data_IF_230300440276
#
_entry.id   IF_230300440276
#
_cell.length_a   1.000
_cell.length_b   1.000
_cell.length_c   1.000
_cell.angle_alpha   90.00
_cell.angle_beta   90.00
_cell.angle_gamma   90.00
#
_symmetry.space_group_name_H-M   'P 1'
#
loop_
_entity.id
_entity.type
_entity.pdbx_description
1 polymer ?
#
# COMPACT_ATOMS: atom_id res chain seq x y z
N UNK A 1 4.20 -2.70 -29.36
CA UNK A 1 3.84 -1.96 -28.35
C UNK A 1 2.76 -2.13 -28.31
N UNK A 2 2.73 -2.81 -26.45
CA UNK A 2 1.42 -2.85 -26.42
C UNK A 2 0.42 -1.36 -25.58
N UNK A 3 -0.47 -1.19 -25.67
CA UNK A 3 -1.71 0.30 -25.75
C UNK A 3 -1.25 0.28 -24.50
N UNK A 4 -1.13 1.91 -24.03
CA UNK A 4 -1.10 2.43 -22.78
C UNK A 4 -2.52 2.05 -22.06
N UNK A 5 -2.19 1.63 -20.50
CA UNK A 5 -3.29 1.02 -19.52
C UNK A 5 -4.76 2.37 -19.88
N UNK A 6 -4.25 3.75 -20.07
CA UNK A 6 -4.89 5.16 -20.37
C UNK A 6 -5.12 5.54 -21.28
N UNK A 7 -5.46 4.74 -22.76
CA UNK A 7 -5.99 5.01 -24.14
C UNK A 7 -7.51 4.80 -23.66
N UNK A 8 -8.15 4.00 -22.64
CA UNK A 8 -9.48 3.99 -22.60
C UNK A 8 -9.89 4.76 -21.69
N UNK A 9 -10.63 5.80 -21.74
CA UNK A 9 -10.90 6.50 -20.67
C UNK A 9 -12.14 5.03 -19.31
N UNK A 10 -10.83 5.58 -18.15
CA UNK A 10 -11.53 5.00 -16.83
C UNK A 10 -12.55 5.43 -16.37
N UNK A 11 -13.35 4.69 -16.18
CA UNK A 11 -14.99 5.40 -15.96
C UNK A 11 -14.81 5.70 -14.11
N UNK A 12 -14.31 5.31 -12.99
CA UNK A 12 -14.07 5.84 -12.11
C UNK A 12 -13.43 6.72 -12.06
N UNK A 13 -12.25 7.15 -12.83
CA UNK A 13 -11.68 8.17 -12.46
C UNK A 13 -12.65 9.44 -13.32
N UNK A 14 -13.65 9.49 -14.33
CA UNK A 14 -14.17 10.42 -14.89
C UNK A 14 -14.87 10.23 -14.20
N UNK A 15 -15.85 9.43 -13.50
CA UNK A 15 -17.07 9.41 -12.61
C UNK A 15 -16.62 10.58 -11.54
N UNK A 16 -15.47 10.41 -10.85
CA UNK A 16 -14.65 11.53 -9.95
C UNK A 16 -14.75 12.56 -10.21
N UNK A 17 -14.26 12.95 -11.60
CA UNK A 17 -13.59 13.82 -12.51
C UNK A 17 -15.17 14.76 -12.79
N UNK A 18 -16.55 14.34 -12.82
CA UNK A 18 -17.47 14.83 -13.03
C UNK A 18 -17.79 15.23 -11.48
N UNK A 19 -18.07 14.59 -10.47
CA UNK A 19 -18.31 15.09 -8.90
C UNK A 19 -17.56 16.24 -8.77
N UNK A 20 -15.56 16.05 -9.12
CA UNK A 20 -15.33 17.47 -8.76
C UNK A 20 -15.46 18.49 -9.43
N UNK A 21 -16.14 18.55 -10.92
CA UNK A 21 -16.54 19.46 -11.89
C UNK A 21 -17.79 20.01 -10.94
N UNK A 22 -18.73 19.85 -10.15
CA UNK A 22 -19.68 20.14 -9.29
C UNK A 22 -19.47 21.57 -8.56
N UNK A 23 -18.07 21.36 -8.09
CA UNK A 23 -17.75 22.41 -6.67
C UNK A 23 -16.52 23.03 -6.96
N UNK A 24 -15.90 22.37 -8.50
CA UNK A 24 -14.49 23.26 -8.70
C UNK A 24 -15.00 23.13 -10.56
N UNK A 25 -14.52 24.59 -11.34
CA UNK A 25 -13.92 24.57 -12.43
C UNK A 25 -12.88 23.91 -13.22
N UNK A 26 -13.34 22.63 -13.56
CA UNK A 26 -12.56 22.02 -15.18
C UNK A 26 -12.64 21.88 -16.17
N UNK A 27 -12.20 22.50 -16.96
CA UNK A 27 -12.26 22.37 -18.65
C UNK A 27 -11.17 21.75 -19.09
N UNK A 28 -12.04 21.25 -20.79
CA UNK A 28 -11.02 20.46 -21.43
C UNK A 28 -9.68 21.64 -22.34
N UNK A 29 -8.20 21.53 -21.78
CA UNK A 29 -7.23 22.53 -22.23
C UNK A 29 -6.92 22.89 -23.76
N UNK A 30 -7.29 21.49 -24.73
CA UNK A 30 -7.50 21.31 -25.84
C UNK A 30 -8.65 20.22 -26.42
N UNK A 31 -8.82 20.00 -27.87
CA UNK A 31 -9.63 19.02 -28.15
C UNK A 31 -9.68 17.92 -28.21
N UNK A 32 -10.26 17.38 -27.69
CA UNK A 32 -10.14 15.61 -27.47
C UNK A 32 -10.93 14.95 -28.78
N UNK A 33 -10.05 13.95 -29.12
CA UNK A 33 -10.42 13.12 -30.43
C UNK A 33 -10.65 11.44 -29.63
N UNK A 34 -11.24 10.58 -30.50
CA UNK A 34 -11.03 9.73 -30.42
C UNK A 34 -9.91 8.92 -31.35
N UNK A 35 -9.28 7.53 -31.04
CA UNK A 35 -8.39 6.61 -31.71
C UNK A 35 -8.39 6.74 -32.98
N UNK A 36 -9.78 6.92 -33.69
CA UNK A 36 -10.00 7.19 -35.13
C UNK A 36 -9.64 8.72 -35.91
N UNK A 37 -9.85 9.93 -34.89
CA UNK A 37 -9.43 11.08 -35.27
C UNK A 37 -10.68 11.78 -35.16
N UNK A 38 -11.84 11.28 -34.62
CA UNK A 38 -13.22 12.11 -34.59
C UNK A 38 -13.00 13.03 -33.50
N UNK A 39 -12.99 14.25 -33.56
CA UNK A 39 -13.07 14.88 -32.48
C UNK A 39 -14.66 14.72 -31.84
N UNK A 40 -14.12 14.88 -30.23
CA UNK A 40 -15.43 14.23 -29.44
C UNK A 40 -15.60 15.40 -28.37
N UNK A 41 -14.55 16.04 -27.68
CA UNK A 41 -14.70 17.24 -27.26
C UNK A 41 -14.10 18.50 -27.54
N UNK A 42 -14.74 19.45 -27.76
CA UNK A 42 -14.52 21.13 -27.64
C UNK A 42 -13.19 21.66 -26.60
N UNK A 43 -12.18 22.10 -26.71
CA UNK A 43 -11.22 22.94 -26.13
C UNK A 43 -12.25 23.89 -25.58
N UNK A 44 -12.35 24.33 -24.17
CA UNK A 44 -13.46 24.98 -23.30
C UNK A 44 -14.53 24.32 -22.79
N UNK A 45 -14.38 23.17 -23.00
CA UNK A 45 -16.10 22.73 -22.86
C UNK A 45 -15.08 22.71 -21.50
N UNK A 46 -16.28 22.72 -20.33
CA UNK A 46 -16.20 22.21 -19.05
C UNK A 46 -16.72 20.97 -19.05
N UNK A 47 -15.94 20.09 -17.89
CA UNK A 47 -16.81 19.23 -17.11
C UNK A 47 -17.83 18.77 -16.77
N UNK A 48 -18.57 18.11 -17.14
CA UNK A 48 -19.95 17.88 -16.81
C UNK A 48 -20.40 16.45 -16.87
N UNK A 49 -21.78 15.63 -16.72
CA UNK A 49 -22.46 14.86 -17.08
C UNK A 49 -22.71 14.37 -18.81
N UNK A 50 -22.45 15.64 -19.19
CA UNK A 50 -23.24 15.45 -20.37
C UNK A 50 -21.93 15.12 -21.43
N UNK A 51 -20.57 15.51 -20.98
CA UNK A 51 -19.05 15.53 -21.45
C UNK A 51 -19.32 13.71 -21.09
N UNK A 52 -18.86 13.25 -19.82
CA UNK A 52 -19.02 11.22 -19.42
C UNK A 52 -19.56 10.80 -20.77
N UNK A 53 -20.82 11.52 -20.67
CA UNK A 53 -21.46 10.12 -21.99
C UNK A 53 -21.04 10.23 -22.84
N UNK A 54 -20.55 11.25 -24.00
CA UNK A 54 -19.32 11.17 -25.24
C UNK A 54 -18.50 10.74 -24.84
N UNK A 55 -17.77 10.26 -23.94
CA UNK A 55 -16.42 9.73 -23.85
C UNK A 55 -16.29 8.75 -23.24
N UNK A 56 -17.09 8.07 -22.16
CA UNK A 56 -16.86 6.77 -21.34
C UNK A 56 -17.10 5.80 -22.66
N UNK A 57 -17.43 5.47 -23.94
CA UNK A 57 -17.07 4.48 -24.29
C UNK A 57 -16.03 4.60 -25.34
N UNK A 58 -15.64 5.78 -25.63
CA UNK A 58 -14.64 5.63 -27.07
C UNK A 58 -13.36 5.71 -26.55
N UNK A 59 -12.50 4.99 -27.29
CA UNK A 59 -10.69 4.93 -26.86
C UNK A 59 -10.58 6.32 -27.67
N UNK A 60 -9.68 7.08 -26.41
CA UNK A 60 -9.51 8.52 -26.77
C UNK A 60 -8.02 8.50 -27.63
N UNK A 61 -7.33 9.33 -28.03
CA UNK A 61 -5.94 9.32 -29.37
C UNK A 61 -4.56 9.29 -27.86
N UNK A 62 -5.07 9.76 -26.74
CA UNK A 62 -4.50 10.17 -25.66
C UNK A 62 -5.19 10.69 -24.16
N UNK A 63 -4.23 9.75 -23.14
CA UNK A 63 -5.12 9.79 -21.89
C UNK A 63 -6.28 11.04 -21.86
N UNK A 64 -7.40 11.19 -20.97
CA UNK A 64 -7.89 12.15 -20.62
C UNK A 64 -7.64 13.34 -20.09
N UNK A 65 -6.64 12.42 -18.93
CA UNK A 65 -5.95 13.90 -18.06
C UNK A 65 -4.83 14.67 -18.59
N UNK A 66 -4.14 14.69 -19.77
CA UNK A 66 -3.35 15.17 -20.73
C UNK A 66 -4.02 16.37 -21.37
N UNK A 67 -5.62 16.38 -21.62
CA UNK A 67 -6.52 17.49 -21.98
C UNK A 67 -7.57 18.38 -21.09
N UNK A 68 -7.25 18.17 -19.60
CA UNK A 68 -7.40 19.16 -18.70
C UNK A 68 -6.85 19.77 -17.90
N UNK A 69 -7.75 21.11 -17.47
CA UNK A 69 -7.27 22.13 -16.81
C UNK A 69 -7.95 22.36 -16.27
N UNK A 70 -7.68 22.58 -14.69
CA UNK A 70 -8.53 23.33 -13.35
C UNK A 70 -8.54 24.35 -13.51
N UNK A 71 -9.47 25.14 -13.51
CA UNK A 71 -9.47 26.67 -12.87
C UNK A 71 -8.71 26.71 -11.48
N UNK A 72 -7.76 27.83 -11.85
CA UNK A 72 -7.02 27.83 -10.72
C UNK A 72 -7.15 28.23 -9.27
N UNK A 73 -7.97 27.34 -9.12
CA UNK A 73 -8.19 26.61 -7.36
C UNK A 73 -6.39 26.19 -7.00
N UNK A 74 -5.66 26.99 -6.25
CA UNK A 74 -4.75 26.43 -5.23
C UNK A 74 -4.94 24.71 -5.25
N UNK A 75 -3.64 23.89 -6.11
CA UNK A 75 -3.50 22.56 -5.08
C UNK A 75 -3.72 22.85 -3.45
N UNK A 76 -4.26 21.87 -2.62
CA UNK A 76 -4.63 22.12 -1.21
C UNK A 76 -2.68 22.56 -0.47
N UNK A 77 -2.84 23.20 0.29
CA UNK A 77 -1.56 23.76 1.18
C UNK A 77 -1.41 23.01 1.62
N UNK A 78 -0.45 21.70 0.87
CA UNK A 78 0.33 20.74 1.59
C UNK A 78 0.82 21.29 2.84
N UNK A 79 1.85 22.23 3.16
CA UNK A 79 2.20 22.77 3.99
C UNK A 79 1.57 23.03 5.13
N UNK A 80 0.34 23.90 5.16
CA UNK A 80 -0.59 23.97 6.42
C UNK A 80 -1.06 22.52 6.48
N UNK A 81 -1.43 21.59 5.60
CA UNK A 81 -1.83 20.00 6.26
C UNK A 81 -0.61 19.52 6.84
N UNK A 82 0.52 19.71 6.72
CA UNK A 82 1.65 18.87 6.92
C UNK A 82 1.60 19.57 8.55
N UNK A 83 1.88 20.94 8.81
CA UNK A 83 1.48 21.80 10.27
C UNK A 83 0.95 21.20 10.94
N UNK A 84 -0.72 20.68 10.21
CA UNK A 84 -1.76 20.31 11.23
C UNK A 84 -1.68 18.92 11.44
N UNK A 85 -1.22 17.76 10.30
CA UNK A 85 -0.35 16.73 10.63
C UNK A 85 0.44 16.52 11.84
N UNK A 86 1.32 17.79 12.16
CA UNK A 86 2.19 17.70 13.06
C UNK A 86 1.88 17.72 14.52
N UNK A 87 0.63 19.12 14.52
CA UNK A 87 0.11 19.54 15.45
C UNK A 87 -1.09 18.08 16.54
N UNK A 88 -1.76 17.33 15.62
CA UNK A 88 -2.94 16.17 15.79
C UNK A 88 -1.70 15.12 16.48
N UNK A 89 -0.79 14.68 16.03
CA UNK A 89 0.07 13.59 15.89
C UNK A 89 1.54 13.79 16.52
N UNK A 90 2.23 13.68 18.26
CA UNK A 90 3.15 14.08 18.54
C UNK A 90 4.14 12.77 18.14
N UNK A 91 3.87 11.42 17.79
CA UNK A 91 5.08 10.59 17.37
C UNK A 91 5.43 10.71 15.70
N UNK A 92 4.11 11.30 15.14
CA UNK A 92 5.10 11.75 13.90
C UNK A 92 6.01 13.07 13.88
N UNK A 93 6.17 13.94 14.74
CA UNK A 93 6.70 15.15 15.11
C UNK A 93 8.28 14.17 15.10
N UNK A 94 8.46 13.60 15.90
CA UNK A 94 9.07 12.94 16.38
C UNK A 94 10.34 11.97 15.35
N UNK A 95 9.55 11.40 14.22
CA UNK A 95 10.20 11.13 13.17
C UNK A 95 10.11 11.66 12.27
N UNK A 96 9.72 12.80 11.73
CA UNK A 96 9.44 13.59 11.11
C UNK A 96 10.11 15.02 11.03
N UNK A 97 10.04 15.87 12.24
CA UNK A 97 10.28 17.12 12.20
C UNK A 97 11.65 17.49 12.69
N UNK A 98 12.14 16.82 11.28
CA UNK A 98 13.74 17.44 11.41
C UNK A 98 13.97 18.95 11.12
N UNK A 99 15.30 19.30 10.62
CA UNK A 99 15.62 20.73 10.03
C UNK A 99 16.86 20.43 9.33
N UNK A 100 17.13 21.44 8.59
CA UNK A 100 19.24 21.42 7.99
C UNK A 100 19.06 22.75 7.14
N UNK A 101 19.59 23.65 8.68
CA UNK A 101 19.65 25.07 8.47
C UNK A 101 18.48 25.87 8.17
N UNK A 102 18.23 25.96 7.17
CA UNK A 102 16.69 26.63 6.91
C UNK A 102 15.75 25.94 6.26
N UNK A 103 16.20 24.51 5.63
CA UNK A 103 14.87 23.74 5.18
C UNK A 103 14.29 22.30 6.54
N UNK A 104 13.29 22.82 6.59
CA UNK A 104 12.40 21.86 7.02
C UNK A 104 11.49 20.88 5.75
N UNK A 105 10.79 19.87 6.94
CA UNK A 105 9.69 19.33 5.84
C UNK A 105 8.19 19.68 5.81
N UNK A 106 7.82 20.87 6.14
CA UNK A 106 7.17 21.55 6.12
C UNK A 106 7.80 22.55 4.52
N UNK A 107 8.68 23.29 4.76
CA UNK A 107 9.37 23.65 4.23
C UNK A 107 9.12 23.29 2.52
N UNK A 108 9.78 22.11 2.76
CA UNK A 108 9.89 21.44 1.37
C UNK A 108 8.10 21.11 0.88
N UNK A 109 7.01 20.48 1.95
CA UNK A 109 6.27 20.45 1.21
C UNK A 109 5.55 21.67 0.42
N UNK A 110 5.83 23.00 0.71
CA UNK A 110 5.43 24.30 0.61
C UNK A 110 6.26 24.49 -1.34
N UNK A 111 7.34 23.65 -1.02
CA UNK A 111 8.39 23.79 -2.62
C UNK A 111 7.75 23.23 -2.95
N UNK A 112 7.36 22.06 -3.19
CA UNK A 112 6.76 20.88 -4.08
C UNK A 112 5.54 21.26 -4.69
N UNK A 113 6.51 21.28 -6.20
CA UNK A 113 5.72 22.20 -7.55
C UNK A 113 5.39 20.52 -8.47
N UNK A 114 3.83 20.62 -8.99
CA UNK A 114 3.67 19.84 -9.80
C UNK A 114 3.09 20.48 -11.07
N UNK A 115 3.42 20.00 -12.72
CA UNK A 115 3.20 20.11 -13.17
C UNK A 115 1.92 19.94 -13.92
N UNK A 116 1.42 21.28 -14.42
CA UNK A 116 -0.37 21.37 -14.41
C UNK A 116 -1.01 20.23 -15.16
N UNK A 117 -0.38 19.51 -15.52
CA UNK A 117 -1.08 18.03 -15.74
C UNK A 117 -1.43 16.88 -14.26
N UNK A 118 -0.35 17.28 -13.63
CA UNK A 118 -1.03 16.70 -12.12
C UNK A 118 -2.45 17.10 -11.21
N UNK A 119 -2.71 18.49 -11.64
CA UNK A 119 -3.52 19.50 -10.68
C UNK A 119 -4.95 18.51 -10.71
N UNK A 120 -5.44 17.96 -11.66
CA UNK A 120 -6.77 17.28 -11.97
C UNK A 120 -6.63 16.04 -11.23
N UNK A 121 -5.21 15.51 -11.21
CA UNK A 121 -5.19 13.89 -10.42
C UNK A 121 -4.93 14.14 -9.19
N UNK A 122 -4.43 15.24 -8.47
CA UNK A 122 -4.33 15.94 -6.96
C UNK A 122 -5.45 16.51 -6.10
N UNK A 123 -5.94 17.15 -6.98
CA UNK A 123 -7.52 17.70 -6.93
C UNK A 123 -8.81 16.61 -6.11
N UNK A 124 -8.14 15.74 -7.26
CA UNK A 124 -9.38 14.77 -7.23
C UNK A 124 -8.52 13.77 -5.18
N UNK A 125 -7.73 13.27 -5.68
CA UNK A 125 -6.92 12.73 -3.92
C UNK A 125 -7.54 13.63 -3.03
N UNK A 126 -7.72 14.66 -3.23
CA UNK A 126 -7.46 15.88 -1.76
C UNK A 126 -9.24 15.25 -1.45
N UNK A 127 -10.43 14.96 -2.54
CA UNK A 127 -11.04 15.08 -1.94
C UNK A 127 -12.00 13.54 -1.60
N UNK A 128 -11.07 12.19 -1.78
CA UNK A 128 -11.72 10.71 -1.74
C UNK A 128 -11.94 10.65 0.09
N UNK A 129 -12.38 9.68 0.53
CA UNK A 129 -12.21 9.21 1.93
C UNK A 129 -11.58 8.13 1.46
N UNK A 130 -11.22 7.46 0.87
CA UNK A 130 -11.02 5.98 0.36
C UNK A 130 -9.17 6.64 0.10
N UNK A 131 -8.50 7.43 -0.74
CA UNK A 131 -6.96 8.03 -0.88
C UNK A 131 -7.10 9.51 -0.43
N UNK A 132 -6.73 9.35 0.76
CA UNK A 132 -6.65 10.82 1.39
C UNK A 132 -5.29 11.45 1.03
N UNK A 133 -5.56 12.14 0.39
CA UNK A 133 -4.39 13.68 0.35
C UNK A 133 -3.34 13.58 1.48
N UNK A 134 -4.67 13.46 2.65
CA UNK A 134 -4.08 13.71 4.36
C UNK A 134 -2.74 12.41 4.32
N UNK A 135 -3.41 11.25 4.08
CA UNK A 135 -2.71 10.25 3.79
C UNK A 135 -1.24 10.46 3.40
N UNK A 136 -1.30 11.22 2.35
CA UNK A 136 -0.69 10.89 1.21
C UNK A 136 0.66 12.24 1.51
N UNK A 137 0.23 13.22 2.21
CA UNK A 137 0.83 14.52 2.95
C UNK A 137 1.59 13.86 4.30
N UNK A 138 1.14 12.73 5.14
CA UNK A 138 1.49 11.75 6.33
C UNK A 138 2.70 10.85 5.63
N UNK A 139 2.40 10.16 4.49
CA UNK A 139 3.57 9.23 4.15
C UNK A 139 4.68 10.16 3.48
N UNK A 140 4.47 11.36 3.01
CA UNK A 140 5.49 12.02 2.71
C UNK A 140 5.89 12.86 3.48
N UNK A 141 5.82 13.11 4.79
CA UNK A 141 6.56 13.66 6.04
C UNK A 141 7.35 11.98 6.35
N UNK A 142 6.62 11.24 6.41
CA UNK A 142 7.57 10.23 7.47
C UNK A 142 8.78 9.45 6.44
N UNK A 143 8.42 9.45 5.14
CA UNK A 143 9.24 9.19 3.86
C UNK A 143 10.64 10.24 4.07
N UNK A 144 10.34 11.52 3.81
CA UNK A 144 11.55 12.32 4.26
C UNK A 144 12.04 12.20 5.50
N UNK A 145 11.17 11.88 6.25
CA UNK A 145 11.84 11.94 8.02
C UNK A 145 13.03 10.42 7.58
N UNK A 146 12.55 9.58 7.22
CA UNK A 146 13.09 8.11 7.39
C UNK A 146 14.38 8.57 6.12
N UNK A 147 14.19 8.76 5.04
CA UNK A 147 15.21 9.33 3.95
C UNK A 147 16.25 10.55 4.65
N UNK A 148 16.18 11.42 5.59
CA UNK A 148 16.64 12.44 6.28
C UNK A 148 17.67 11.29 7.37
N UNK A 149 17.21 10.37 8.01
CA UNK A 149 18.21 9.52 8.84
C UNK A 149 18.75 8.30 7.64
N UNK A 150 18.75 7.70 7.03
CA UNK A 150 18.86 6.80 6.19
C UNK A 150 20.36 7.18 5.39
N UNK A 151 20.35 8.50 4.89
CA UNK A 151 21.37 9.29 4.37
C UNK A 151 22.05 10.38 4.48
N UNK A 152 21.48 11.35 5.37
CA UNK A 152 21.65 12.54 5.51
C UNK A 152 21.89 13.50 4.32
N UNK A 153 21.32 14.49 3.86
CA UNK A 153 21.52 15.66 3.14
C UNK A 153 21.55 15.50 1.61
N UNK A 154 21.07 14.11 1.14
CA UNK A 154 20.93 14.17 -0.47
C UNK A 154 19.83 15.05 -0.69
N UNK A 155 19.81 16.26 -1.37
CA UNK A 155 18.30 16.89 -1.60
C UNK A 155 17.60 16.47 -2.86
N UNK A 156 18.89 15.93 -3.72
CA UNK A 156 17.72 15.33 -5.02
C UNK A 156 17.06 14.04 -4.64
N UNK A 157 17.41 13.16 -3.78
CA UNK A 157 16.80 12.06 -3.21
C UNK A 157 15.79 12.56 -2.54
N UNK A 158 15.99 13.44 -1.20
CA UNK A 158 14.81 13.72 -1.09
C UNK A 158 13.62 14.69 -1.40
N UNK A 159 13.92 15.20 -2.59
CA UNK A 159 13.04 15.54 -3.42
C UNK A 159 11.96 14.60 -4.45
N UNK A 160 12.98 13.39 -4.42
CA UNK A 160 12.24 12.27 -5.46
C UNK A 160 11.18 11.42 -4.14
N UNK A 161 11.96 11.43 -3.04
CA UNK A 161 10.95 11.14 -2.34
C UNK A 161 9.96 11.36 -2.02
N UNK A 162 9.75 12.88 -1.73
CA UNK A 162 8.74 13.82 -1.64
C UNK A 162 7.71 13.48 -2.81
N UNK A 163 7.98 13.67 -3.64
CA UNK A 163 7.31 13.46 -4.75
C UNK A 163 6.86 12.16 -4.80
N UNK A 164 7.49 10.90 -5.15
CA UNK A 164 6.67 9.79 -5.30
C UNK A 164 5.95 9.25 -3.99
N UNK A 165 6.36 9.66 -2.83
CA UNK A 165 5.38 9.62 -1.33
C UNK A 165 4.11 10.65 -2.31
N UNK A 166 4.10 11.54 -2.03
CA UNK A 166 3.01 12.45 -3.02
C UNK A 166 2.15 11.83 -3.79
N UNK A 167 2.58 10.80 -4.67
CA UNK A 167 1.59 9.86 -5.98
C UNK A 167 1.77 8.91 -5.58
N UNK A 168 2.29 7.98 -5.01
CA UNK A 168 2.27 6.90 -4.51
C UNK A 168 0.88 6.10 -5.16
N UNK A 169 0.43 6.22 -4.18
CA UNK A 169 -1.36 5.54 -4.70
C UNK A 169 -2.51 6.52 -5.68
N UNK A 170 -1.98 7.70 -6.30
CA UNK A 170 -2.87 8.11 -7.70
C UNK A 170 -3.79 6.90 -8.64
N UNK A 171 -3.02 5.82 -8.61
CA UNK A 171 -3.54 4.84 -9.01
C UNK A 171 -5.11 3.81 -8.95
N UNK A 172 -5.29 4.24 -7.37
CA UNK A 172 -6.66 4.17 -6.72
C UNK A 172 -7.65 5.09 -7.16
N UNK A 173 -7.33 5.77 -7.75
CA UNK A 173 -8.30 7.00 -8.34
C UNK A 173 -9.50 6.46 -10.09
N UNK A 174 -8.33 5.23 -10.66
CA UNK A 174 -9.12 4.16 -11.53
C UNK A 174 -9.98 3.12 -11.47
N UNK A 175 -9.52 2.96 -9.40
CA UNK A 175 -10.13 1.27 -9.45
C UNK A 175 -11.66 2.08 -9.02
N UNK A 176 -12.51 1.00 -8.32
CA UNK A 176 -13.93 0.71 -8.09
C UNK A 176 -13.58 1.36 -6.89
N UNK A 177 -14.43 2.73 -6.38
CA UNK A 177 -14.53 2.79 -5.13
C UNK A 177 -14.60 1.93 -3.77
N UNK A 178 -15.54 1.34 -4.15
CA UNK A 178 -15.79 -0.07 -2.99
C UNK A 178 -14.81 -1.22 -3.04
N UNK A 179 -13.70 -1.31 -3.98
CA UNK A 179 -12.65 -2.33 -3.52
C UNK A 179 -11.71 -0.94 -3.45
N UNK A 180 -11.32 -0.38 -3.35
CA UNK A 180 -10.69 0.64 -2.58
C UNK A 180 -10.73 0.77 -1.20
N UNK A 181 -11.73 0.92 -0.68
CA UNK A 181 -12.74 0.94 0.64
C UNK A 181 -12.52 -0.59 1.57
N UNK A 182 -12.31 -1.23 0.36
CA UNK A 182 -12.39 -2.46 1.56
C UNK A 182 -11.29 -3.32 1.09
N UNK A 183 -10.33 -2.60 0.67
CA UNK A 183 -9.06 -3.67 0.43
C UNK A 183 -8.61 -4.67 1.05
N UNK A 184 -8.32 -4.30 2.35
CA UNK A 184 -8.10 -5.46 3.95
C UNK A 184 -8.99 -6.89 3.40
N UNK A 185 -9.95 -6.44 3.26
CA UNK A 185 -10.98 -7.69 2.97
C UNK A 185 -11.58 -7.91 2.14
N UNK A 186 -11.28 -7.69 0.53
CA UNK A 186 -11.43 -8.04 -0.68
C UNK A 186 -11.36 -9.27 -1.03
N UNK A 187 -12.18 -9.43 -2.01
CA UNK A 187 -11.95 -10.98 -2.91
C UNK A 187 -11.03 -11.03 -3.39
N UNK A 188 -10.78 -12.42 -3.63
CA UNK A 188 -9.30 -12.24 -4.94
C UNK A 188 -9.47 -11.92 -5.93
N UNK A 189 -10.38 -11.42 -6.60
CA UNK A 189 -10.41 -11.15 -8.28
C UNK A 189 -10.37 -9.20 -7.79
N UNK A 190 -11.36 -8.75 -6.74
CA UNK A 190 -11.21 -7.15 -6.33
C UNK A 190 -9.72 -7.07 -5.82
N UNK A 191 -8.71 -7.99 -4.70
CA UNK A 191 -7.17 -7.84 -4.96
C UNK A 191 -6.65 -7.71 -5.79
N UNK A 192 -6.88 -8.63 -7.14
CA UNK A 192 -6.06 -8.02 -8.20
C UNK A 192 -5.92 -6.69 -8.90
N UNK A 193 -6.99 -6.20 -8.97
CA UNK A 193 -7.55 -4.73 -9.21
C UNK A 193 -7.27 -4.23 -8.61
N UNK A 194 -7.15 -4.06 -7.21
CA UNK A 194 -6.71 -3.07 -6.29
C UNK A 194 -5.48 -3.37 -6.19
N UNK A 195 -4.32 -4.24 -6.29
CA UNK A 195 -2.63 -4.27 -6.38
C UNK A 195 -2.38 -4.08 -7.75
N UNK A 196 -3.34 -3.66 -8.60
CA UNK A 196 -2.91 -3.12 -9.77
C UNK A 196 -2.33 -1.38 -9.33
N UNK A 197 -3.21 -0.69 -8.54
CA UNK A 197 -2.76 0.51 -8.38
C UNK A 197 -1.40 1.32 -8.35
N UNK A 198 -0.28 0.38 -8.26
CA UNK A 198 1.39 1.03 -8.34
C UNK A 198 1.16 1.00 -9.81
N UNK A 199 0.96 0.16 -10.76
CA UNK A 199 1.65 0.26 -12.00
C UNK A 199 0.66 1.12 -12.68
N UNK A 200 -0.54 1.80 -12.09
CA UNK A 200 -1.49 2.58 -12.50
C UNK A 200 -0.74 4.02 -12.17
N UNK A 201 -0.39 4.11 -10.81
CA UNK A 201 0.15 5.52 -10.42
C UNK A 201 1.53 5.88 -11.41
N UNK A 202 2.51 4.67 -11.36
CA UNK A 202 3.70 4.82 -12.20
C UNK A 202 3.37 5.21 -13.45
N UNK A 203 2.24 4.65 -13.89
CA UNK A 203 1.99 5.10 -15.74
C UNK A 203 1.71 6.19 -15.75
N UNK A 204 0.99 6.74 -14.73
CA UNK A 204 0.48 8.38 -14.54
C UNK A 204 1.42 9.32 -14.32
N UNK A 205 2.36 8.79 -13.41
CA UNK A 205 3.69 9.40 -13.17
C UNK A 205 4.40 9.94 -14.55
N UNK A 206 4.50 8.78 -15.15
CA UNK A 206 5.47 8.78 -16.37
C UNK A 206 4.86 9.87 -17.44
N UNK A 207 3.30 9.41 -17.64
CA UNK A 207 2.84 9.61 -19.42
C UNK A 207 1.84 10.52 -18.95
N UNK A 208 1.25 11.19 -17.74
CA UNK A 208 0.42 11.84 -17.55
C UNK A 208 1.45 13.16 -17.26
N UNK A 209 1.89 12.47 -15.69
CA UNK A 209 2.57 14.01 -15.04
C UNK A 209 4.12 14.11 -15.55
N UNK A 210 4.55 13.16 -16.33
CA UNK A 210 6.26 13.54 -16.97
C UNK A 210 7.66 13.61 -16.23
N UNK A 211 7.17 12.74 -15.29
CA UNK A 211 8.24 12.78 -13.50
C UNK A 211 9.25 11.91 -14.53
N UNK A 212 10.58 12.23 -13.65
CA UNK A 212 12.16 11.44 -13.44
C UNK A 212 11.52 9.98 -13.16
N UNK A 213 12.42 9.26 -14.05
CA UNK A 213 11.84 7.73 -14.23
C UNK A 213 12.55 7.08 -12.71
N UNK A 214 13.29 8.01 -11.45
CA UNK A 214 13.77 7.50 -10.66
C UNK A 214 12.33 7.47 -9.56
N UNK A 215 11.71 8.50 -9.83
CA UNK A 215 10.70 8.63 -9.15
C UNK A 215 9.06 7.66 -9.38
N UNK A 216 8.94 7.79 -10.92
CA UNK A 216 8.05 6.47 -11.14
C UNK A 216 8.70 4.80 -10.57
N UNK A 217 9.60 4.65 -10.62
CA UNK A 217 10.03 3.30 -9.79
C UNK A 217 9.90 3.73 -8.30
N UNK A 218 10.06 4.48 -8.26
CA UNK A 218 9.46 4.50 -6.31
C UNK A 218 7.97 4.16 -6.44
N UNK A 219 7.10 5.17 -6.93
CA UNK A 219 5.93 4.95 -6.92
C UNK A 219 5.41 3.42 -7.50
N UNK A 220 6.29 2.81 -8.41
CA UNK A 220 6.37 1.43 -8.89
C UNK A 220 6.35 0.34 -7.79
N UNK A 221 7.06 0.47 -6.75
CA UNK A 221 7.79 -0.33 -5.84
C UNK A 221 7.33 -0.46 -4.58
N UNK A 222 6.57 0.62 -4.49
CA UNK A 222 6.43 1.29 -2.74
C UNK A 222 5.09 -0.08 -1.72
N UNK A 223 4.72 -0.98 -2.80
CA UNK A 223 4.77 -2.62 -2.63
C UNK A 223 5.46 -3.64 -2.30
N UNK A 224 6.81 -3.35 -2.63
CA UNK A 224 7.81 -4.64 -2.85
C UNK A 224 8.55 -4.57 -1.88
N UNK A 225 8.98 -5.94 -1.15
CA UNK A 225 9.80 -6.14 0.20
C UNK A 225 10.49 -6.77 -0.17
N UNK A 226 12.09 -6.62 -0.02
CA UNK A 226 13.18 -7.25 -0.39
C UNK A 226 13.09 -8.81 -0.18
N UNK A 227 12.50 -9.55 0.41
CA UNK A 227 11.85 -10.93 0.32
C UNK A 227 11.22 -11.59 -0.72
N UNK A 228 11.01 -10.85 -1.57
CA UNK A 228 10.41 -10.76 -2.88
C UNK A 228 8.80 -11.49 -2.51
N UNK A 229 8.17 -10.89 -1.34
CA UNK A 229 6.32 -11.10 -1.00
C UNK A 229 6.23 -10.12 -1.45
N UNK A 230 6.67 -8.66 -1.96
CA UNK A 230 5.91 -7.89 -2.63
C UNK A 230 4.78 -8.19 -4.09
N UNK A 231 4.37 -6.77 -4.41
CA UNK A 231 4.33 -6.63 -5.57
C UNK A 231 4.25 -5.47 -6.36
N UNK A 232 4.14 -5.01 -7.41
CA UNK A 232 3.60 -5.89 -8.57
C UNK A 232 4.97 -6.90 -9.11
N UNK A 233 6.11 -6.87 -9.18
CA UNK A 233 7.22 -7.58 -10.12
C UNK A 233 7.68 -8.68 -8.53
N UNK A 234 7.31 -8.61 -7.29
CA UNK A 234 7.65 -9.60 -6.38
C UNK A 234 9.49 -9.41 -6.49
N UNK A 235 10.09 -8.18 -6.61
CA UNK A 235 11.52 -8.16 -6.52
C UNK A 235 12.47 -8.48 -5.37
N UNK A 236 13.34 -9.01 -5.60
CA UNK A 236 13.93 -9.56 -3.89
C UNK A 236 15.14 -8.24 -3.99
N UNK A 237 15.51 -7.87 -2.78
CA UNK A 237 16.97 -7.31 -1.82
C UNK A 237 16.93 -5.93 -3.53
N UNK A 238 18.36 -6.22 -3.97
CA UNK A 238 19.05 -5.28 -4.53
C UNK A 238 17.90 -5.01 -5.78
N UNK A 239 17.02 -5.44 -6.10
CA UNK A 239 15.87 -5.48 -7.14
C UNK A 239 15.21 -3.91 -7.17
N UNK A 240 15.11 -3.59 -5.50
CA UNK A 240 13.88 -2.80 -5.02
C UNK A 240 14.88 -0.85 -4.87
N UNK A 241 14.21 0.02 -5.82
CA UNK A 241 15.23 0.85 -5.30
C UNK A 241 14.80 2.02 -4.08
N UNK A 242 15.76 2.81 -3.93
CA UNK A 242 16.13 3.13 -2.07
C UNK A 242 14.62 4.18 -1.71
N UNK A 243 14.23 4.80 -3.03
CA UNK A 243 13.05 5.41 -3.17
C UNK A 243 11.80 4.33 -2.72
N UNK A 244 11.57 3.16 -3.39
CA UNK A 244 10.52 2.35 -3.14
C UNK A 244 10.18 1.92 -1.63
N UNK A 245 11.94 1.75 -1.69
CA UNK A 245 12.12 0.86 -0.19
C UNK A 245 11.49 1.96 1.16
N UNK A 246 11.78 3.60 0.92
CA UNK A 246 11.79 4.32 1.75
C UNK A 246 10.10 4.34 1.93
N UNK A 247 9.27 5.04 0.50
CA UNK A 247 7.99 5.17 0.49
C UNK A 247 7.20 3.87 0.65
N UNK A 248 7.64 2.92 0.72
CA UNK A 248 6.88 1.57 1.28
C UNK A 248 6.57 1.47 2.63
N UNK A 249 8.34 1.60 3.07
CA UNK A 249 8.45 1.82 5.04
C UNK A 249 7.52 2.60 5.48
N UNK A 250 7.34 4.12 4.78
CA UNK A 250 6.90 5.29 5.42
C UNK A 250 5.43 4.67 4.93
N UNK A 251 4.79 3.98 4.25
CA UNK A 251 3.33 3.86 3.79
C UNK A 251 2.82 2.75 5.24
N UNK A 252 3.87 1.86 5.67
CA UNK A 252 3.33 0.68 6.25
C UNK A 252 3.72 1.83 7.93
N UNK A 253 4.36 2.37 7.88
CA UNK A 253 4.71 3.35 9.31
C UNK A 253 3.31 4.39 9.25
N UNK A 254 2.63 5.08 8.36
CA UNK A 254 1.37 5.94 8.12
C UNK A 254 0.28 5.09 8.66
N UNK A 255 -0.02 3.61 8.51
CA UNK A 255 -1.49 2.73 8.65
C UNK A 255 -1.24 2.65 10.16
N UNK A 256 -0.02 2.84 10.96
CA UNK A 256 0.40 2.36 12.80
C UNK A 256 0.64 3.63 13.25
N UNK A 257 0.80 4.75 12.94
CA UNK A 257 1.34 5.91 13.41
C UNK A 257 0.57 6.57 13.82
N UNK A 258 -0.98 6.61 13.79
CA UNK A 258 -2.50 7.08 14.63
C UNK A 258 -2.94 5.89 15.36
N UNK A 259 -1.82 4.69 15.73
CA UNK A 259 -2.78 3.34 16.53
C UNK A 259 -2.07 3.52 17.69
N UNK A 260 -3.16 2.80 18.73
CA UNK A 260 -2.46 2.87 20.45
C UNK A 260 -1.35 2.03 20.67
N UNK A 261 -0.12 3.03 21.28
CA UNK A 261 1.37 2.42 21.55
C UNK A 261 1.62 2.31 20.02
N UNK A 262 2.17 3.27 19.01
CA UNK A 262 2.31 3.38 17.88
C UNK A 262 3.81 2.51 17.37
N UNK A 263 4.53 3.17 18.60
CA UNK A 263 6.09 2.61 18.86
C UNK A 263 6.40 1.54 18.68
N UNK A 264 5.74 0.64 19.95
CA UNK A 264 5.96 -0.82 19.97
C UNK A 264 5.47 -1.94 18.29
N UNK A 265 4.01 -1.31 18.54
CA UNK A 265 3.47 -1.91 17.03
C UNK A 265 4.36 -1.71 15.69
N UNK A 266 4.68 -0.21 15.70
CA UNK A 266 5.55 -0.61 14.03
C UNK A 266 7.27 -1.34 14.50
N UNK A 267 7.73 -0.98 15.38
CA UNK A 267 8.68 -1.97 16.14
C UNK A 267 8.85 -3.50 15.70
N UNK A 268 7.33 -3.82 16.00
CA UNK A 268 7.33 -5.36 15.84
C UNK A 268 6.71 -5.81 14.17
N UNK A 269 6.04 -4.55 14.16
CA UNK A 269 5.90 -4.66 12.13
C UNK A 269 6.74 -4.94 10.95
N UNK A 270 7.99 -3.52 11.00
CA UNK A 270 9.30 -3.99 10.99
C UNK A 270 10.42 -5.39 11.19
N UNK A 271 9.94 -5.80 12.21
CA UNK A 271 10.69 -7.01 12.95
C UNK A 271 10.33 -8.16 12.68
N UNK A 272 8.85 -8.19 12.41
CA UNK A 272 8.12 -9.44 12.42
C UNK A 272 8.55 -10.39 11.41
N UNK A 273 8.76 -10.22 10.26
CA UNK A 273 9.33 -10.82 9.17
C UNK A 273 11.01 -10.33 9.11
N UNK A 274 12.08 -11.03 9.58
CA UNK A 274 13.65 -11.16 9.03
C UNK A 274 13.93 -10.76 7.81
N UNK A 275 14.10 -9.84 6.84
CA UNK A 275 14.32 -9.57 5.25
C UNK A 275 13.39 -9.35 4.70
N UNK A 276 12.21 -8.63 5.15
CA UNK A 276 11.29 -8.23 4.21
C UNK A 276 11.86 -6.32 4.29
N UNK A 277 12.40 -6.32 5.10
CA UNK A 277 12.52 -4.51 5.21
C UNK A 277 14.32 -4.26 4.96
N UNK A 278 15.07 -3.21 4.95
CA UNK A 278 15.93 -3.43 5.00
C UNK A 278 16.55 -2.64 6.10
N UNK A 279 17.68 -3.70 6.47
CA UNK A 279 18.47 -3.60 8.10
C UNK A 279 18.80 -2.46 8.57
N UNK A 280 18.98 -1.37 7.47
CA UNK A 280 19.63 0.29 7.82
C UNK A 280 18.09 1.04 7.66
N UNK A 281 17.49 0.99 7.69
CA UNK A 281 16.09 1.58 7.24
C UNK A 281 15.43 1.11 8.84
N UNK A 282 15.16 -0.02 9.19
CA UNK A 282 14.75 -0.83 10.36
C UNK A 282 15.77 0.04 11.24
N UNK A 283 17.04 0.23 11.61
CA UNK A 283 17.77 0.50 12.12
C UNK A 283 17.61 1.94 12.67
N UNK A 284 17.77 2.74 11.38
CA UNK A 284 17.55 4.33 11.71
C UNK A 284 16.05 4.51 12.14
N UNK A 285 15.00 3.66 11.62
CA UNK A 285 13.85 4.48 12.53
C UNK A 285 13.39 3.61 14.07
N UNK A 286 14.14 2.62 14.30
CA UNK A 286 14.35 2.20 15.66
C UNK A 286 15.06 3.21 16.66
N UNK A 287 15.96 3.93 16.17
CA UNK A 287 16.64 5.02 16.45
C UNK A 287 16.39 6.09 16.96
N UNK A 288 14.98 6.39 15.65
CA UNK A 288 13.94 7.59 15.93
C UNK A 288 13.10 7.57 17.18
N UNK A 289 12.55 6.25 16.97
CA UNK A 289 11.35 5.82 17.57
C UNK A 289 12.19 5.87 19.45
N UNK A 290 13.54 5.50 19.75
CA UNK A 290 13.77 4.78 21.19
C UNK A 290 13.35 6.25 22.07
N UNK A 291 13.39 6.90 21.91
CA UNK A 291 13.19 8.57 22.65
C UNK A 291 11.34 8.29 23.00
N UNK A 292 10.52 7.61 22.39
CA UNK A 292 9.00 7.52 22.42
C UNK A 292 9.15 6.60 23.60
N UNK A 293 9.21 6.64 25.08
CA UNK A 293 8.69 5.83 26.18
C UNK A 293 7.11 6.33 26.57
N UNK A 294 5.59 5.89 25.83
CA UNK A 294 4.52 6.17 26.27
C UNK A 294 4.66 5.07 27.43
N UNK A 295 4.14 4.95 29.21
CA UNK A 295 3.21 4.49 29.32
C UNK A 295 2.62 3.26 28.62
N UNK A 296 2.86 2.07 28.97
CA UNK A 296 1.60 0.85 28.09
C UNK A 296 0.28 1.46 29.26
N UNK A 297 -0.86 1.61 29.00
CA UNK A 297 -1.56 1.81 29.98
C UNK A 297 -2.46 0.32 29.93
N UNK A 298 -2.35 -0.09 31.14
CA UNK A 298 -2.65 -1.38 31.67
C UNK A 298 -4.42 -1.98 31.38
N UNK A 299 -4.71 -3.26 30.63
CA UNK A 299 -5.38 -3.22 30.15
C UNK A 299 -6.53 -4.84 31.14
N UNK A 300 -8.04 -4.62 31.43
CA UNK A 300 -8.29 -5.76 32.47
C UNK A 300 -8.33 -6.96 31.77
N UNK A 301 -8.19 -8.23 33.02
CA UNK A 301 -8.20 -9.05 33.13
C UNK A 301 -8.91 -9.97 32.18
N UNK A 302 -10.39 -9.58 31.63
CA UNK A 302 -11.29 -10.49 30.28
C UNK A 302 -10.53 -10.42 29.09
N UNK A 303 -9.74 -9.38 28.83
CA UNK A 303 -9.54 -9.67 27.60
C UNK A 303 -7.92 -10.84 27.03
N UNK A 304 -7.61 -10.85 28.53
CA UNK A 304 -6.41 -12.23 28.32
C UNK A 304 -7.45 -13.63 27.99
N UNK A 305 -8.46 -14.34 28.59
CA UNK A 305 -8.94 -15.32 28.15
C UNK A 305 -9.19 -15.06 26.90
N UNK A 306 -9.70 -14.04 25.98
CA UNK A 306 -10.25 -13.98 24.56
C UNK A 306 -8.68 -14.47 23.74
N UNK A 307 -7.75 -13.66 24.28
CA UNK A 307 -6.34 -13.90 23.58
C UNK A 307 -5.83 -15.39 23.97
N UNK A 308 -5.88 -16.20 24.51
CA UNK A 308 -5.62 -16.94 24.73
C UNK A 308 -6.23 -18.18 23.85
N UNK A 309 -7.54 -17.85 23.61
CA UNK A 309 -8.23 -18.82 22.74
C UNK A 309 -7.12 -18.09 21.08
N UNK A 310 -7.56 -16.82 20.77
CA UNK A 310 -6.92 -16.73 19.83
C UNK A 310 -5.65 -17.31 19.58
N UNK A 311 -4.73 -16.77 19.94
CA UNK A 311 -3.21 -18.10 20.10
C UNK A 311 -3.44 -19.58 20.02
N UNK A 312 -4.50 -19.95 20.52
CA UNK A 312 -4.98 -21.44 20.03
C UNK A 312 -5.42 -21.79 19.01
N UNK A 313 -5.94 -21.21 18.61
CA UNK A 313 -6.81 -21.11 17.25
C UNK A 313 -6.28 -20.53 16.26
N UNK A 314 -4.97 -19.82 16.13
CA UNK A 314 -3.78 -19.44 15.21
C UNK A 314 -3.09 -20.49 15.18
N UNK A 315 -2.61 -21.16 16.25
CA UNK A 315 -1.31 -22.49 16.09
C UNK A 315 -2.46 -23.31 15.21
N UNK A 316 -3.41 -23.78 15.89
CA UNK A 316 -4.25 -24.72 15.18
C UNK A 316 -4.10 -24.72 13.21
N UNK A 317 -4.89 -23.32 13.13
CA UNK A 317 -4.70 -23.05 11.79
C UNK A 317 -3.55 -22.62 10.97
N UNK A 318 -2.26 -22.66 11.83
CA UNK A 318 -1.02 -22.62 11.43
C UNK A 318 -0.69 -24.20 11.24
N UNK A 319 -1.00 -25.01 12.15
CA UNK A 319 -0.70 -26.61 11.66
C UNK A 319 -1.73 -27.18 10.62
N UNK A 320 -2.50 -26.78 10.31
CA UNK A 320 -3.72 -27.26 9.17
C UNK A 320 -2.86 -27.01 8.17
N UNK A 321 -2.36 -25.85 7.38
CA UNK A 321 -1.38 -25.62 6.45
C UNK A 321 -0.43 -26.38 5.79
N UNK A 322 0.39 -26.90 6.37
CA UNK A 322 1.55 -27.82 6.45
C UNK A 322 0.83 -29.09 6.20
N UNK A 323 -0.38 -30.09 6.80
CA UNK A 323 -0.96 -31.41 6.47
C UNK A 323 -1.53 -30.99 5.23
N UNK A 324 -2.83 -29.91 4.75
CA UNK A 324 -3.04 -29.53 3.44
C UNK A 324 -2.51 -29.61 2.40
N UNK A 325 -0.61 -29.14 2.61
CA UNK A 325 0.39 -29.22 1.81
C UNK A 325 0.66 -30.56 1.36
N UNK A 326 1.10 -31.48 2.64
CA UNK A 326 1.35 -33.00 2.43
C UNK A 326 0.30 -33.68 1.38
N UNK A 327 -1.17 -33.24 1.83
CA UNK A 327 -2.36 -34.52 1.17
C UNK A 327 -1.98 -33.59 -0.55
N UNK A 328 -1.85 -32.91 -0.78
CA UNK A 328 -1.44 -31.76 -2.19
C UNK A 328 -0.57 -32.68 -2.59
N UNK A 329 0.44 -32.38 -2.09
CA UNK A 329 1.56 -33.06 -2.29
C UNK A 329 2.04 -34.85 -2.59
N UNK A 330 1.05 -35.05 -1.95
CA UNK A 330 0.61 -37.06 -2.38
C UNK A 330 -0.18 -37.17 -3.49
N UNK A 331 -0.10 -36.37 -4.07
CA UNK A 331 -1.73 -35.76 -5.68
C UNK A 331 -0.72 -35.16 -6.15
N UNK A 332 0.87 -34.80 -6.23
CA UNK A 332 1.66 -33.99 -7.00
C UNK A 332 1.09 -34.05 -8.69
N UNK A 333 1.10 -35.63 -9.08
CA UNK A 333 1.10 -36.27 -10.78
C UNK A 333 -0.39 -35.50 -11.31
N UNK A 334 -1.11 -35.19 -10.33
CA UNK A 334 -2.77 -35.25 -10.96
C UNK A 334 -2.39 -33.27 -11.19
N UNK A 335 -0.97 -32.76 -10.94
CA UNK A 335 -1.30 -31.21 -11.21
C UNK A 335 -0.33 -31.07 -12.30
N UNK A 336 -0.80 -29.87 -12.98
CA UNK A 336 0.41 -29.22 -13.77
C UNK A 336 1.73 -28.61 -13.16
N UNK A 337 2.34 -29.11 -14.12
CA UNK A 337 3.86 -27.92 -13.58
C UNK A 337 3.85 -26.95 -12.92
N UNK A 338 3.19 -25.73 -13.79
CA UNK A 338 2.70 -24.49 -13.57
C UNK A 338 2.17 -24.75 -12.05
N UNK A 339 1.14 -24.97 -11.45
CA UNK A 339 0.28 -24.99 -10.47
C UNK A 339 1.07 -25.44 -9.47
N UNK A 340 2.12 -26.52 -9.48
CA UNK A 340 2.97 -27.27 -8.38
C UNK A 340 3.88 -26.56 -7.91
N UNK A 341 4.45 -25.66 -9.13
CA UNK A 341 5.58 -24.27 -8.66
C UNK A 341 4.63 -23.02 -7.80
N UNK A 342 3.80 -23.18 -7.98
CA UNK A 342 2.75 -22.10 -7.39
C UNK A 342 2.71 -22.40 -6.27
N UNK A 343 2.00 -23.78 -5.45
CA UNK A 343 2.12 -24.60 -4.63
C UNK A 343 3.52 -24.31 -3.72
N UNK A 344 4.60 -24.99 -4.44
CA UNK A 344 5.54 -25.14 -3.85
C UNK A 344 6.31 -23.55 -3.11
N UNK A 345 5.95 -22.81 -4.31
CA UNK A 345 6.49 -21.00 -3.61
C UNK A 345 5.43 -20.65 -2.88
N UNK A 346 3.89 -20.65 -2.54
CA UNK A 346 3.14 -20.23 -1.56
C UNK A 346 3.40 -20.88 -0.40
N UNK A 347 3.87 -22.39 -0.39
CA UNK A 347 4.08 -23.08 0.58
C UNK A 347 5.64 -22.41 1.42
N UNK A 348 6.64 -22.26 0.87
CA UNK A 348 7.95 -21.67 1.10
C UNK A 348 7.53 -20.28 2.15
N UNK A 349 6.77 -19.56 0.88
CA UNK A 349 6.33 -18.26 1.84
C UNK A 349 5.33 -18.65 3.67
N UNK A 350 4.83 -19.45 3.41
CA UNK A 350 3.84 -19.40 4.67
C UNK A 350 5.37 -20.05 5.70
N UNK A 351 5.87 -21.32 5.16
CA UNK A 351 7.16 -21.73 6.20
C UNK A 351 7.55 -20.65 6.64
N UNK A 352 8.51 -19.61 6.31
CA UNK A 352 8.98 -18.08 6.25
C UNK A 352 7.89 -17.47 7.52
N UNK A 353 6.53 -17.20 7.16
CA UNK A 353 5.51 -16.98 8.20
C UNK A 353 5.63 -17.66 9.44
N UNK A 354 5.45 -19.10 9.33
CA UNK A 354 4.99 -19.99 10.51
C UNK A 354 6.71 -19.65 11.61
N UNK A 355 8.33 -19.86 10.84
CA UNK A 355 9.17 -19.59 11.24
C UNK A 355 9.21 -18.06 12.31
N UNK A 356 8.73 -17.08 11.66
CA UNK A 356 8.62 -15.85 12.22
C UNK A 356 8.09 -15.91 13.67
N UNK A 357 6.83 -16.38 13.10
CA UNK A 357 5.79 -16.37 14.64
C UNK A 357 6.18 -17.20 15.75
N UNK A 358 6.52 -18.12 15.56
CA UNK A 358 7.74 -19.26 16.27
C UNK A 358 8.51 -18.61 16.88
N UNK A 359 9.39 -17.83 16.52
CA UNK A 359 10.19 -16.88 17.17
C UNK A 359 10.05 -15.65 18.39
N UNK A 360 8.73 -15.20 17.92
CA UNK A 360 8.21 -14.33 18.81
C UNK A 360 8.10 -15.06 19.95
N UNK A 361 8.15 -15.97 20.20
CA UNK A 361 7.84 -16.74 22.12
C UNK A 361 5.79 -16.66 22.27
N UNK A 362 5.07 -16.09 21.27
CA UNK A 362 3.63 -15.91 21.23
C UNK A 362 3.05 -17.31 21.65
N UNK A 363 3.91 -18.46 20.96
CA UNK A 363 3.06 -19.66 20.89
C UNK A 363 3.02 -20.27 22.80
N UNK A 364 3.87 -19.80 23.31
CA UNK A 364 4.41 -20.09 24.80
C UNK A 364 3.57 -19.69 25.85
N UNK A 365 2.84 -18.54 25.24
CA UNK A 365 2.53 -17.93 26.43
C UNK A 365 1.28 -18.13 26.70
N UNK A 366 0.68 -19.69 26.84
CA UNK A 366 -0.64 -19.86 27.04
C UNK A 366 -0.24 -20.72 28.78
N UNK A 367 1.08 -20.35 29.00
CA UNK A 367 1.53 -20.95 30.39
C UNK A 367 2.26 -19.44 31.10
N UNK A 368 2.07 -18.53 31.31
CA UNK A 368 2.65 -17.46 31.94
C UNK A 368 1.31 -17.35 33.13
N UNK A 369 1.29 -16.76 34.04
CA UNK A 369 0.52 -16.16 34.90
C UNK A 369 0.24 -15.09 34.93
N UNK A 370 -1.20 -14.40 35.07
CA UNK A 370 -1.40 -13.41 34.85
C UNK A 370 -1.43 -12.24 35.66
N UNK A 371 -0.46 -12.75 36.96
CA UNK A 371 0.00 -11.91 38.08
C UNK A 371 1.38 -11.42 37.82
N UNK A 372 2.24 -11.45 37.13
CA UNK A 372 3.56 -10.95 37.21
C UNK A 372 4.12 -9.64 36.33
N UNK A 373 4.44 -9.06 36.71
CA UNK A 373 5.14 -7.64 36.30
C UNK A 373 5.52 -7.96 34.84
N UNK A 374 5.07 -6.88 33.90
CA UNK A 374 5.31 -7.42 32.63
C UNK A 374 4.38 -8.15 31.60
N UNK A 375 3.43 -8.64 32.57
CA UNK A 375 2.53 -9.19 31.56
C UNK A 375 1.52 -8.64 30.43
N UNK A 376 1.54 -7.31 30.81
CA UNK A 376 0.88 -6.58 29.87
C UNK A 376 0.98 -6.09 28.88
N UNK A 377 2.51 -6.24 28.88
CA UNK A 377 3.20 -5.84 27.44
C UNK A 377 3.61 -7.29 27.05
N UNK A 378 3.42 -8.15 27.34
CA UNK A 378 3.77 -9.40 26.58
C UNK A 378 2.15 -9.66 26.12
N UNK A 379 1.25 -9.59 26.97
CA UNK A 379 0.60 -9.59 26.47
C UNK A 379 -0.12 -8.67 25.15
N UNK A 380 0.01 -7.61 25.15
CA UNK A 380 -0.16 -6.72 23.96
C UNK A 380 0.90 -6.83 23.03
N UNK A 381 2.16 -6.94 22.63
CA UNK A 381 3.13 -7.58 21.82
C UNK A 381 2.64 -9.07 21.32
N UNK A 382 1.62 -10.31 22.20
CA UNK A 382 0.75 -11.33 21.39
C UNK A 382 0.29 -11.01 20.49
N UNK A 383 -0.93 -9.88 21.48
CA UNK A 383 -2.22 -8.90 20.13
C UNK A 383 -1.52 -8.66 18.96
N UNK A 384 -0.47 -7.86 19.30
CA UNK A 384 -0.21 -7.63 17.84
C UNK A 384 0.47 -8.15 16.95
N UNK A 385 1.30 -9.10 17.20
CA UNK A 385 1.59 -10.27 16.33
C UNK A 385 0.90 -11.14 16.19
N UNK A 386 -0.11 -11.51 16.74
CA UNK A 386 -1.21 -12.02 16.12
C UNK A 386 -2.23 -11.34 15.46
N UNK A 387 -2.48 -10.35 15.11
CA UNK A 387 -3.01 -9.42 14.50
C UNK A 387 -1.80 -9.27 13.33
N UNK A 388 -0.61 -9.03 12.91
CA UNK A 388 0.10 -9.11 12.06
C UNK A 388 0.20 -10.82 11.02
N UNK A 389 0.33 -11.60 12.12
CA UNK A 389 0.19 -13.05 11.26
C UNK A 389 -0.81 -13.15 10.37
N UNK A 390 -2.17 -12.98 11.12
CA UNK A 390 -3.70 -12.71 10.67
C UNK A 390 -3.62 -12.26 9.40
N UNK A 391 -3.19 -11.10 8.89
CA UNK A 391 -2.89 -9.81 8.17
C UNK A 391 -2.48 -10.88 6.84
N UNK A 392 -1.19 -11.41 7.25
CA UNK A 392 0.28 -11.46 6.45
C UNK A 392 -0.52 -13.03 5.42
N UNK A 393 -1.17 -13.92 6.48
CA UNK A 393 -1.80 -14.99 6.18
C UNK A 393 -3.07 -15.10 4.91
N UNK A 394 -4.12 -14.12 5.50
CA UNK A 394 -4.98 -13.71 4.98
C UNK A 394 -4.83 -12.92 3.57
N UNK A 395 -3.04 -12.26 3.64
CA UNK A 395 -2.92 -11.49 2.15
C UNK A 395 -2.21 -12.69 1.23
N UNK A 396 -1.96 -13.59 1.99
CA UNK A 396 -0.66 -14.93 1.19
C UNK A 396 -2.47 -15.84 1.04
N UNK A 397 -3.50 -16.34 0.97
CA UNK A 397 -4.46 -16.60 0.67
C UNK A 397 -4.85 -15.98 -0.36
N UNK A 398 -5.09 -14.71 -0.37
CA UNK A 398 -5.74 -14.03 -1.38
C UNK A 398 -4.89 -13.59 -2.42
N UNK A 399 -3.73 -13.56 -2.44
CA UNK A 399 -2.64 -13.68 -3.37
C UNK A 399 -2.77 -14.81 -4.44
N UNK A 400 -2.74 -16.01 -3.65
CA UNK A 400 -2.97 -17.63 -4.23
C UNK A 400 -4.33 -17.62 -4.88
N UNK A 401 -5.20 -17.44 -3.97
CA UNK A 401 -6.29 -17.87 -5.11
C UNK A 401 -7.15 -15.88 -6.09
N UNK A 402 -6.36 -15.67 -6.13
CA UNK A 402 -6.41 -14.45 -7.18
C UNK A 402 -5.53 -14.74 -8.52
N UNK A 403 -4.25 -15.48 -8.23
CA UNK A 403 -3.37 -15.92 -9.39
C UNK A 403 -3.75 -17.46 -9.71
N UNK A 404 -4.53 -17.86 -8.86
CA UNK A 404 -4.93 -19.23 -9.40
C UNK A 404 -6.32 -19.18 -10.28
N UNK A 405 -7.38 -18.40 -10.03
CA UNK A 405 -8.24 -18.05 -10.96
C UNK A 405 -8.05 -17.01 -12.23
N UNK A 406 -6.69 -16.22 -12.11
CA UNK A 406 -6.72 -15.84 -13.37
C UNK A 406 -5.67 -16.33 -14.65
N UNK A 407 -4.85 -17.40 -14.26
CA UNK A 407 -4.41 -18.22 -14.94
C UNK A 407 -5.05 -19.39 -15.60
N UNK A 408 -5.56 -19.09 -16.98
CA UNK A 408 -5.87 -19.67 -18.26
C UNK A 408 -5.49 -20.73 -18.59
N UNK A 409 -4.06 -21.22 -18.00
CA UNK A 409 -3.26 -22.63 -17.95
C UNK A 409 -3.59 -23.34 -17.22
N UNK A 410 -4.59 -23.39 -16.24
CA UNK A 410 -4.32 -24.05 -14.87
C UNK A 410 -5.97 -24.93 -15.33
N UNK A 411 -5.53 -26.08 -14.94
CA UNK A 411 -6.89 -27.07 -14.99
C UNK A 411 -8.13 -26.84 -14.21
N UNK A 412 -9.13 -27.60 -14.10
CA UNK A 412 -9.93 -27.36 -12.63
C UNK A 412 -9.61 -27.96 -11.81
N UNK A 413 -8.70 -29.29 -12.20
CA UNK A 413 -8.18 -29.55 -10.97
C UNK A 413 -6.95 -29.28 -10.35
N UNK A 414 -6.50 -28.42 -10.83
CA UNK A 414 -5.30 -27.10 -10.57
C UNK A 414 -5.86 -25.95 -9.72
N UNK A 415 -6.76 -25.53 -10.23
CA UNK A 415 -7.44 -24.15 -9.40
C UNK A 415 -8.57 -24.87 -8.28
N UNK A 416 -8.85 -25.93 -8.51
CA UNK A 416 -9.41 -26.49 -6.80
C UNK A 416 -8.36 -26.64 -5.90
N UNK A 417 -7.12 -27.64 -6.39
CA UNK A 417 -5.92 -27.46 -5.76
C UNK A 417 -5.35 -26.21 -4.95
N UNK A 418 -4.84 -25.43 -5.59
CA UNK A 418 -4.61 -24.13 -5.21
C UNK A 418 -5.55 -23.90 -4.12
N UNK A 419 -6.98 -23.84 -4.37
CA UNK A 419 -7.82 -23.11 -3.80
C UNK A 419 -8.30 -23.77 -2.52
N UNK A 420 -8.22 -24.82 -2.26
CA UNK A 420 -7.58 -25.79 -1.38
C UNK A 420 -6.78 -25.46 -0.42
N UNK A 421 -6.07 -25.15 -0.90
CA UNK A 421 -4.47 -24.47 -0.19
C UNK A 421 -4.52 -23.05 0.03
N UNK A 422 -5.18 -22.11 -0.48
CA UNK A 422 -5.65 -20.55 -0.16
C UNK A 422 -6.35 -21.11 0.85
N UNK A 423 -7.65 -21.79 1.40
CA UNK A 423 -8.16 -21.64 2.32
C UNK A 423 -7.98 -22.20 3.63
N UNK A 424 -7.16 -23.48 3.57
CA UNK A 424 -5.80 -23.60 4.53
C UNK A 424 -5.12 -21.75 4.98
N UNK A 425 -4.36 -21.29 4.43
CA UNK A 425 -3.61 -20.10 4.55
C UNK A 425 -4.69 -19.21 5.09
N UNK A 426 -6.23 -18.98 4.45
CA UNK A 426 -6.55 -18.18 5.41
C UNK A 426 -7.00 -18.42 6.74
N UNK A 427 -7.37 -19.79 6.97
CA UNK A 427 -7.79 -20.37 8.16
C UNK A 427 -6.75 -19.98 9.13
N UNK A 428 -5.70 -20.04 8.92
CA UNK A 428 -4.11 -19.72 9.49
C UNK A 428 -4.09 -18.38 10.31
N UNK A 429 -4.84 -17.38 9.48
CA UNK A 429 -4.50 -16.07 10.59
C UNK A 429 -5.98 -15.73 10.90
#
# INVERSE_FOLDING_TARGET
>A
MAGSILETTNQHFLSALVKLSEEQEIHVSEDVFSHTGMKLIARGTQVSKGLYERIVNHKLLKPLELSLSVSDGALPDYSSMGEHLFDEMPNLKQIADWKYGRVTPVGMLKELKFPRQAHPVLALAERRTTCSLKVDVLVTLLAMGIANAYRYNDAKLMAQVATAAMLHDVGELYINPAVVAQHESAEPLEWLQYSAHPVIAATVAREVIGLDPAIQRGVLEHHETLDGAGYPRGLHSDGISEIGMIVGTAALIATLIGEDNPCQRIGIALKFMPGEFDPRLVSSISELMRDVHGACDGQPASESSHLTTRIHRTLLGMGGVPETYEKLAARQRELSKGAWVMLEHFFERFVRLQRAFTSTGVAGLPKISSDGEGAEDAYFEARCVLQEIGRRCAKLARELAAKSGRDKSFTPVDQACLMEFANALAAAG
#
